data_IF_216129420044
#
_entry.id   IF_216129420044
#
_cell.length_a   1.000
_cell.length_b   1.000
_cell.length_c   1.000
_cell.angle_alpha   90.00
_cell.angle_beta   90.00
_cell.angle_gamma   90.00
#
_symmetry.space_group_name_H-M   'P 1'
#
loop_
_entity.id
_entity.type
_entity.pdbx_description
1 polymer ?
#
# COMPACT_ATOMS: atom_id res chain seq x y z
N UNK A 1 -18.62 37.87 -22.80
CA UNK A 1 -17.49 37.25 -23.28
C UNK A 1 -16.31 37.16 -22.03
N UNK A 2 -16.49 37.48 -20.92
CA UNK A 2 -15.68 37.75 -19.94
C UNK A 2 -16.24 36.58 -18.55
N UNK A 3 -17.59 35.98 -18.96
CA UNK A 3 -18.14 34.89 -17.62
C UNK A 3 -16.77 33.22 -18.21
N UNK A 4 -16.51 33.10 -19.56
CA UNK A 4 -16.56 31.98 -20.23
C UNK A 4 -15.35 31.69 -19.79
N UNK A 5 -13.48 33.04 -19.19
CA UNK A 5 -12.29 32.89 -19.30
C UNK A 5 -12.42 32.14 -17.53
N UNK A 6 -13.13 33.19 -16.85
CA UNK A 6 -13.25 33.00 -15.47
C UNK A 6 -13.26 31.44 -14.95
N UNK A 7 -14.36 30.60 -15.88
CA UNK A 7 -14.98 29.41 -15.33
C UNK A 7 -13.35 28.22 -15.85
N UNK A 8 -12.47 28.51 -17.07
CA UNK A 8 -11.48 27.81 -17.32
C UNK A 8 -10.47 28.03 -16.40
N UNK A 9 -10.10 29.12 -15.41
CA UNK A 9 -9.09 29.34 -15.25
C UNK A 9 -9.44 28.57 -13.03
N UNK A 10 -11.00 28.18 -12.99
CA UNK A 10 -11.66 28.10 -11.49
C UNK A 10 -11.41 26.31 -12.01
N UNK A 11 -11.58 25.99 -13.37
CA UNK A 11 -11.77 24.10 -13.58
C UNK A 11 -10.09 23.77 -13.50
N UNK A 12 -8.80 24.41 -13.65
CA UNK A 12 -7.64 24.06 -13.21
C UNK A 12 -7.18 23.90 -12.47
N UNK A 13 -7.33 25.10 -11.31
CA UNK A 13 -7.27 25.19 -9.54
C UNK A 13 -7.81 24.21 -9.75
N UNK A 14 -9.06 23.65 -9.17
CA UNK A 14 -10.02 22.49 -8.70
C UNK A 14 -9.24 20.81 -9.11
N UNK A 15 -9.19 21.15 -10.58
CA UNK A 15 -8.40 20.14 -11.10
C UNK A 15 -6.85 19.71 -10.31
N UNK A 16 -6.03 20.36 -10.47
CA UNK A 16 -4.74 20.80 -9.77
C UNK A 16 -4.94 20.38 -8.47
N UNK A 17 -5.73 20.73 -7.63
CA UNK A 17 -6.40 20.24 -6.29
C UNK A 17 -6.11 19.02 -6.16
N UNK A 18 -7.44 19.03 -7.09
CA UNK A 18 -8.12 17.35 -7.22
C UNK A 18 -6.79 16.06 -7.61
N UNK A 19 -5.64 16.82 -8.39
CA UNK A 19 -5.01 15.73 -8.66
C UNK A 19 -3.75 15.71 -7.85
N UNK A 20 -3.27 16.66 -6.78
CA UNK A 20 -2.05 17.17 -5.87
C UNK A 20 -2.98 16.37 -4.66
N UNK A 21 -3.65 15.99 -4.05
CA UNK A 21 -4.70 15.53 -3.40
C UNK A 21 -4.61 13.71 -3.71
N UNK A 22 -4.75 13.58 -4.66
CA UNK A 22 -4.31 12.06 -5.48
C UNK A 22 -3.15 11.73 -5.26
N UNK A 23 -2.07 12.97 -5.51
CA UNK A 23 -0.70 12.34 -5.68
C UNK A 23 -0.27 12.21 -4.06
N UNK A 24 -0.85 12.85 -3.08
CA UNK A 24 0.00 13.04 -1.39
C UNK A 24 -0.90 11.60 -1.25
N UNK A 25 -2.02 10.94 -1.56
CA UNK A 25 -2.68 9.81 -1.00
C UNK A 25 -1.95 8.41 -1.86
N UNK A 26 -2.10 8.60 -2.95
CA UNK A 26 -1.08 7.29 -3.92
C UNK A 26 0.35 7.44 -3.34
N UNK A 27 1.20 8.48 -2.88
CA UNK A 27 2.27 8.38 -2.22
C UNK A 27 2.30 7.44 -0.73
N UNK A 28 1.36 8.20 0.03
CA UNK A 28 1.36 7.46 1.10
C UNK A 28 1.01 5.92 1.43
N UNK A 29 0.07 5.73 0.51
CA UNK A 29 -0.19 4.08 -0.36
C UNK A 29 1.25 3.38 -0.51
N UNK A 30 1.82 3.80 -1.25
CA UNK A 30 3.68 3.08 -1.53
C UNK A 30 3.61 3.02 -0.78
N UNK A 31 4.36 3.77 0.13
CA UNK A 31 5.53 3.99 1.36
C UNK A 31 4.89 3.11 2.16
N UNK A 32 3.30 2.88 2.86
CA UNK A 32 3.04 2.12 3.93
C UNK A 32 2.66 0.83 3.13
N UNK A 33 2.60 0.69 1.99
CA UNK A 33 2.90 -1.22 1.27
C UNK A 33 4.08 -1.69 1.65
N UNK A 34 5.06 -0.65 0.66
CA UNK A 34 6.67 -1.09 0.87
C UNK A 34 6.98 -1.39 2.27
N UNK A 35 6.77 -0.53 3.53
CA UNK A 35 7.14 -0.96 4.81
C UNK A 35 6.22 -2.34 5.16
N UNK A 36 5.29 -2.80 4.89
CA UNK A 36 4.13 -3.84 5.15
C UNK A 36 5.09 -4.86 4.55
N UNK A 37 5.35 -5.05 3.19
CA UNK A 37 6.32 -6.05 2.72
C UNK A 37 7.66 -6.24 3.09
N UNK A 38 8.61 -5.03 3.41
CA UNK A 38 9.53 -5.31 4.11
C UNK A 38 9.57 -5.89 5.61
N UNK A 39 8.91 -5.69 6.43
CA UNK A 39 8.13 -6.35 7.45
C UNK A 39 7.78 -7.32 7.43
N UNK A 40 6.92 -7.96 6.83
CA UNK A 40 6.81 -9.41 6.73
C UNK A 40 8.02 -10.28 6.10
N UNK A 41 8.97 -9.77 5.10
CA UNK A 41 10.32 -10.19 4.68
C UNK A 41 10.67 -10.34 5.83
N UNK A 42 11.58 -8.99 6.46
CA UNK A 42 12.39 -9.36 7.71
C UNK A 42 11.82 -10.29 8.46
N UNK A 43 10.80 -9.85 9.14
CA UNK A 43 10.03 -10.51 10.15
C UNK A 43 10.20 -12.24 9.73
N UNK A 44 9.67 -12.44 8.56
CA UNK A 44 9.53 -14.15 8.34
C UNK A 44 11.00 -14.98 7.78
N UNK A 45 11.83 -14.02 6.77
CA UNK A 45 12.95 -14.70 6.26
C UNK A 45 13.94 -14.57 6.63
N UNK A 46 14.51 -13.27 7.45
CA UNK A 46 15.38 -12.82 7.99
C UNK A 46 16.07 -13.31 9.28
N UNK A 47 14.58 -12.71 9.83
CA UNK A 47 14.46 -12.40 11.53
C UNK A 47 14.17 -13.75 12.11
N UNK A 48 13.18 -14.77 11.19
CA UNK A 48 12.71 -15.88 11.68
C UNK A 48 11.76 -15.60 12.65
N UNK A 49 11.20 -14.81 13.19
CA UNK A 49 10.01 -14.78 14.25
C UNK A 49 8.99 -15.50 13.75
N UNK A 50 8.61 -16.52 15.22
CA UNK A 50 8.03 -17.30 15.38
C UNK A 50 6.99 -17.33 15.86
N UNK A 51 5.65 -17.66 15.26
CA UNK A 51 3.71 -17.33 15.78
C UNK A 51 3.93 -18.39 16.72
N UNK A 52 3.77 -18.66 17.54
CA UNK A 52 3.25 -19.24 18.71
C UNK A 52 2.09 -19.58 18.28
N UNK A 53 1.45 -20.90 18.12
CA UNK A 53 -0.39 -21.13 18.60
C UNK A 53 -0.53 -22.07 19.12
N UNK A 54 -1.63 -22.09 19.77
CA UNK A 54 -2.25 -23.11 21.03
C UNK A 54 -2.79 -24.04 19.81
N UNK A 55 -2.83 -25.33 19.94
CA UNK A 55 -3.48 -26.49 19.13
C UNK A 55 -3.83 -26.88 20.02
N UNK A 56 -5.43 -27.31 19.74
CA UNK A 56 -5.94 -28.18 21.14
C UNK A 56 -6.07 -29.67 20.18
N UNK A 57 -5.19 -30.66 20.19
CA UNK A 57 -5.35 -32.27 20.21
C UNK A 57 -6.83 -32.95 20.79
N UNK A 58 -7.19 -33.06 20.36
CA UNK A 58 -8.39 -34.08 20.44
C UNK A 58 -7.60 -35.64 20.75
N UNK A 59 -8.06 -36.35 22.08
CA UNK A 59 -8.83 -36.21 23.16
C UNK A 59 -8.10 -35.83 24.48
N UNK A 60 -6.47 -35.17 24.38
CA UNK A 60 -6.12 -34.62 24.94
C UNK A 60 -7.03 -33.66 25.37
N UNK A 61 -6.96 -32.92 26.74
CA UNK A 61 -7.48 -31.57 27.11
C UNK A 61 -6.27 -30.58 27.55
N UNK A 62 -4.84 -30.91 26.89
CA UNK A 62 -3.43 -30.42 26.64
C UNK A 62 -3.35 -29.82 25.60
N UNK A 63 -3.28 -28.32 25.45
CA UNK A 63 -2.72 -27.56 24.39
C UNK A 63 -1.23 -27.30 24.46
N UNK A 64 -1.32 -28.10 23.31
CA UNK A 64 0.71 -28.11 23.00
C UNK A 64 1.00 -26.79 21.94
N UNK A 65 1.49 -25.80 22.46
CA UNK A 65 2.55 -24.46 22.23
C UNK A 65 2.70 -24.79 21.08
N UNK A 66 2.55 -24.76 19.72
CA UNK A 66 3.45 -24.72 18.36
C UNK A 66 3.91 -23.64 18.08
N UNK A 67 5.05 -23.35 18.01
CA UNK A 67 5.35 -22.14 17.74
C UNK A 67 6.44 -22.36 16.54
N UNK A 68 5.81 -22.29 15.07
CA UNK A 68 6.42 -22.17 13.57
C UNK A 68 6.43 -20.74 12.94
N UNK A 69 7.39 -20.95 11.69
CA UNK A 69 7.05 -19.94 11.15
C UNK A 69 6.01 -19.89 10.45
N UNK A 70 4.75 -19.30 10.42
CA UNK A 70 4.05 -19.14 9.21
C UNK A 70 4.31 -18.22 7.69
N UNK A 71 5.05 -18.81 7.06
CA UNK A 71 5.42 -18.37 5.68
C UNK A 71 4.62 -18.30 4.94
N UNK A 72 2.97 -18.48 4.93
CA UNK A 72 1.81 -19.02 4.08
C UNK A 72 1.24 -17.27 4.00
N UNK A 73 1.26 -17.05 5.60
CA UNK A 73 0.97 -15.72 5.59
C UNK A 73 1.33 -14.69 4.87
N UNK A 74 2.89 -14.42 5.15
CA UNK A 74 3.94 -13.49 5.03
C UNK A 74 4.07 -13.25 3.40
N UNK A 75 3.73 -14.42 2.77
CA UNK A 75 3.67 -14.65 1.52
C UNK A 75 2.40 -14.15 0.50
N UNK A 76 1.38 -14.21 1.42
CA UNK A 76 0.22 -13.82 1.19
C UNK A 76 0.26 -11.99 1.58
N UNK A 77 0.41 -11.55 2.69
CA UNK A 77 0.58 -10.07 3.15
C UNK A 77 1.94 -9.45 1.66
N UNK A 78 3.01 -10.50 1.62
CA UNK A 78 4.05 -9.69 0.77
C UNK A 78 2.89 -9.93 -0.79
N UNK A 79 1.89 -10.88 -1.27
CA UNK A 79 1.75 -10.87 -2.36
C UNK A 79 0.52 -9.55 -2.70
N UNK A 80 -0.65 -9.64 -1.49
CA UNK A 80 -1.54 -8.43 -1.31
C UNK A 80 -1.04 -7.21 -1.84
N UNK A 81 -0.10 -6.54 -0.75
CA UNK A 81 0.62 -5.72 -1.11
C UNK A 81 1.55 -5.27 -2.71
N UNK A 82 2.17 -6.17 -3.18
CA UNK A 82 3.21 -6.30 -4.29
C UNK A 82 2.06 -5.93 -5.26
N UNK A 83 0.69 -6.43 -5.51
CA UNK A 83 -0.32 -5.97 -6.24
C UNK A 83 -0.65 -5.10 -6.20
N UNK A 84 -0.91 -4.45 -4.80
CA UNK A 84 -1.49 -2.71 -4.93
C UNK A 84 0.05 -1.50 -5.49
N UNK A 85 1.24 -2.55 -5.19
CA UNK A 85 2.26 -1.47 -5.58
C UNK A 85 2.12 -1.24 -7.51
N UNK A 86 2.04 -2.62 -7.86
CA UNK A 86 1.60 -2.65 -9.21
C UNK A 86 1.05 -1.84 -9.55
N UNK A 87 -0.23 -1.47 -9.21
CA UNK A 87 -0.99 -0.86 -10.01
C UNK A 87 -1.13 0.82 -9.21
N UNK A 88 -0.65 0.70 -7.90
CA UNK A 88 -0.51 2.26 -7.58
C UNK A 88 0.64 2.95 -8.44
N UNK A 89 1.99 2.49 -8.86
CA UNK A 89 3.09 3.09 -8.92
C UNK A 89 3.03 3.61 -10.28
N UNK A 90 2.26 2.97 -11.30
CA UNK A 90 2.81 3.55 -12.72
C UNK A 90 1.49 4.64 -12.35
N UNK A 91 0.12 4.62 -11.87
CA UNK A 91 -0.60 5.46 -11.22
C UNK A 91 -0.30 6.45 -11.03
N UNK A 92 0.26 6.71 -9.72
CA UNK A 92 1.34 8.07 -9.42
C UNK A 92 2.01 8.99 -10.19
N UNK A 93 2.72 7.45 -10.67
CA UNK A 93 4.04 8.85 -11.85
C UNK A 93 2.47 9.00 -12.66
N UNK A 94 2.05 8.65 -13.71
CA UNK A 94 1.21 9.20 -14.57
C UNK A 94 0.62 10.83 -13.73
N UNK A 95 0.02 10.20 -12.60
CA UNK A 95 -0.72 11.64 -12.19
C UNK A 95 0.34 12.82 -12.00
N UNK A 96 2.05 12.41 -11.00
CA UNK A 96 2.96 13.52 -11.66
C UNK A 96 3.12 14.23 -12.82
N UNK A 97 3.32 13.40 -13.62
CA UNK A 97 3.72 13.95 -14.83
C UNK A 97 2.59 14.63 -15.36
N UNK A 98 1.63 14.45 -15.26
CA UNK A 98 0.14 15.51 -15.24
C UNK A 98 0.45 16.62 -14.76
N UNK A 99 0.43 16.42 -13.43
CA UNK A 99 1.12 17.34 -12.60
C UNK A 99 2.00 18.36 -12.89
N UNK A 100 3.02 17.66 -13.37
CA UNK A 100 4.22 18.68 -14.04
C UNK A 100 4.00 19.42 -14.97
N UNK A 101 3.26 18.48 -16.20
CA UNK A 101 2.55 19.17 -17.24
C UNK A 101 1.81 20.39 -17.26
N UNK A 102 0.83 21.04 -15.97
CA UNK A 102 -0.15 21.98 -15.68
C UNK A 102 0.38 23.17 -14.71
N UNK A 103 1.70 22.63 -14.31
CA UNK A 103 2.51 23.71 -13.64
C UNK A 103 3.67 24.53 -14.23
N UNK A 104 3.96 23.78 -15.06
CA UNK A 104 4.55 24.31 -16.57
C UNK A 104 4.02 25.22 -17.24
#
# INVERSE_FOLDING_TARGET
>A
MTKLFLQKDLIKIVFSLALAILLIVGVMMTVLSSARVMNALLGTYILGVEDCRFENRPPSKESIEICSIDYNEAKREIADNVALLIFALPLSYLAYDQFRRMIK
#
